data_IF_261612004372
#
_entry.id   IF_261612004372
#
_cell.length_a   1.000
_cell.length_b   1.000
_cell.length_c   1.000
_cell.angle_alpha   90.00
_cell.angle_beta   90.00
_cell.angle_gamma   90.00
#
_symmetry.space_group_name_H-M   'P 1'
#
loop_
_entity.id
_entity.type
_entity.pdbx_description
1 polymer ?
#
# COMPACT_ATOMS: atom_id res chain seq x y z
N UNK A 1 20.25 -1.20 -10.77
CA UNK A 1 20.37 -0.06 -10.07
C UNK A 1 21.60 0.46 -9.49
N UNK A 2 23.01 -0.68 -8.99
CA UNK A 2 23.73 -0.30 -9.20
C UNK A 2 25.10 -0.51 -10.36
N UNK A 3 24.52 -0.92 -11.09
CA UNK A 3 25.06 -1.38 -12.32
C UNK A 3 25.12 0.05 -12.96
N UNK A 4 23.79 0.70 -13.50
CA UNK A 4 23.44 1.79 -13.97
C UNK A 4 23.89 3.01 -13.29
N UNK A 5 23.88 3.20 -11.83
CA UNK A 5 24.88 4.64 -11.02
C UNK A 5 26.76 4.44 -11.78
N UNK A 6 27.35 2.91 -11.33
CA UNK A 6 28.12 3.17 -12.20
C UNK A 6 28.52 3.29 -13.50
N UNK A 7 27.99 3.17 -14.17
CA UNK A 7 27.84 3.38 -15.21
C UNK A 7 27.60 4.88 -15.64
N UNK A 8 26.84 5.40 -14.76
CA UNK A 8 26.34 6.57 -14.77
C UNK A 8 27.56 7.32 -14.09
N UNK A 9 28.32 7.15 -13.41
CA UNK A 9 29.62 7.75 -12.50
C UNK A 9 30.51 7.64 -13.48
N UNK A 10 31.04 6.70 -13.66
CA UNK A 10 31.85 6.15 -15.20
C UNK A 10 32.03 7.45 -16.07
N UNK A 11 30.37 7.37 -16.76
CA UNK A 11 30.01 8.55 -17.78
C UNK A 11 30.76 10.02 -17.60
N UNK A 12 30.15 10.34 -16.29
CA UNK A 12 30.37 11.86 -15.42
C UNK A 12 32.34 11.89 -15.68
N UNK A 13 32.57 11.32 -14.95
CA UNK A 13 33.80 10.99 -15.03
C UNK A 13 35.05 11.45 -16.45
N UNK A 14 34.50 10.47 -16.80
CA UNK A 14 34.69 10.70 -18.51
C UNK A 14 34.97 11.94 -19.07
N UNK A 15 33.54 12.66 -19.28
CA UNK A 15 33.08 13.57 -19.44
C UNK A 15 33.89 15.35 -18.89
N UNK A 16 33.94 14.81 -17.41
CA UNK A 16 34.74 15.98 -16.61
C UNK A 16 36.27 16.05 -17.09
N UNK A 17 36.70 14.73 -17.26
CA UNK A 17 38.18 14.53 -17.65
C UNK A 17 38.55 15.03 -19.07
N UNK A 18 37.64 14.67 -19.82
CA UNK A 18 37.71 14.73 -21.64
C UNK A 18 37.09 16.80 -21.43
N UNK A 19 36.62 17.55 -20.55
CA UNK A 19 36.38 18.84 -20.52
C UNK A 19 37.46 19.71 -20.10
N UNK A 20 38.14 19.09 -19.12
CA UNK A 20 39.59 19.58 -18.76
C UNK A 20 40.79 18.98 -19.68
N UNK A 21 41.29 18.46 -20.42
CA UNK A 21 41.76 17.81 -21.17
C UNK A 21 41.52 18.70 -22.65
N UNK A 22 40.58 18.92 -23.16
CA UNK A 22 40.39 19.94 -23.96
C UNK A 22 40.52 21.43 -23.88
N UNK A 23 40.44 22.11 -22.86
CA UNK A 23 40.57 23.09 -22.03
C UNK A 23 42.53 23.21 -21.73
N UNK A 24 42.83 22.30 -21.12
CA UNK A 24 44.01 22.64 -20.87
C UNK A 24 44.97 22.41 -22.45
N UNK A 25 44.29 21.60 -23.44
CA UNK A 25 45.05 21.57 -24.88
C UNK A 25 44.75 22.83 -25.99
N UNK A 26 43.40 23.47 -25.30
CA UNK A 26 43.27 24.72 -26.04
C UNK A 26 44.15 25.76 -25.53
N UNK A 27 44.16 25.88 -23.90
CA UNK A 27 45.24 26.63 -23.21
C UNK A 27 46.25 26.63 -23.89
N UNK A 28 47.38 25.61 -23.92
CA UNK A 28 48.58 25.82 -24.45
C UNK A 28 48.88 26.07 -26.05
N UNK A 29 47.75 25.34 -26.57
CA UNK A 29 48.38 25.83 -28.37
C UNK A 29 47.73 27.53 -28.46
N UNK A 30 47.06 28.06 -27.61
CA UNK A 30 46.82 29.53 -27.95
C UNK A 30 47.98 30.62 -27.38
N UNK A 31 48.64 30.18 -26.22
CA UNK A 31 49.62 30.41 -25.36
C UNK A 31 50.93 30.41 -26.48
N UNK A 32 51.13 29.03 -26.65
CA UNK A 32 52.16 29.17 -28.33
C UNK A 32 52.07 29.77 -29.35
N UNK A 33 51.07 29.98 -29.67
CA UNK A 33 50.36 30.94 -31.15
C UNK A 33 50.84 32.36 -30.54
N UNK A 34 50.64 32.93 -29.51
CA UNK A 34 50.73 34.19 -29.02
C UNK A 34 52.57 34.31 -28.90
N UNK A 35 53.12 33.46 -28.36
CA UNK A 35 54.22 33.22 -27.81
C UNK A 35 55.35 33.60 -29.15
N UNK A 36 54.81 32.55 -30.31
CA UNK A 36 55.25 32.91 -31.82
C UNK A 36 54.97 34.40 -32.62
N UNK A 37 54.06 34.34 -32.00
CA UNK A 37 53.53 35.87 -32.64
C UNK A 37 54.16 37.15 -31.92
N UNK A 38 54.62 37.22 -30.95
CA UNK A 38 55.67 37.81 -30.39
C UNK A 38 56.82 38.26 -30.46
N UNK A 39 57.64 37.06 -30.66
CA UNK A 39 59.01 36.75 -31.42
C UNK A 39 59.04 37.16 -32.92
N UNK A 40 57.84 36.87 -33.38
CA UNK A 40 57.70 37.47 -34.88
C UNK A 40 57.80 38.72 -35.14
N UNK A 41 57.42 39.83 -33.54
CA UNK A 41 57.52 41.10 -33.87
C UNK A 41 55.59 41.27 -34.40
N UNK A 42 55.19 40.47 -34.55
CA UNK A 42 53.68 41.02 -34.65
C UNK A 42 52.54 40.99 -33.40
N UNK A 43 52.90 40.79 -32.29
CA UNK A 43 52.36 40.97 -30.90
C UNK A 43 53.43 41.59 -30.22
N UNK A 44 53.01 43.12 -29.19
CA UNK A 44 53.90 43.09 -27.75
C UNK A 44 53.90 42.39 -26.70
N UNK A 45 54.47 42.08 -25.71
CA UNK A 45 54.26 41.63 -24.29
C UNK A 45 53.02 41.95 -23.56
N UNK A 46 53.07 42.90 -23.93
CA UNK A 46 51.19 43.66 -23.22
C UNK A 46 50.47 42.74 -23.78
N UNK A 47 50.65 42.56 -24.70
CA UNK A 47 49.07 41.85 -25.56
C UNK A 47 48.70 40.48 -25.59
N UNK A 48 50.59 39.79 -25.59
CA UNK A 48 50.53 38.41 -24.74
C UNK A 48 49.94 38.22 -23.02
N UNK A 49 50.10 38.95 -22.57
CA UNK A 49 49.75 39.13 -21.24
C UNK A 49 48.26 39.53 -21.00
N UNK A 50 47.45 40.45 -21.81
CA UNK A 50 45.80 40.53 -21.99
C UNK A 50 45.73 39.36 -22.94
N UNK A 51 46.06 38.34 -23.69
CA UNK A 51 45.58 36.61 -24.21
C UNK A 51 45.54 36.36 -22.87
N UNK A 52 46.59 36.15 -22.07
CA UNK A 52 46.49 35.11 -21.00
C UNK A 52 45.93 35.49 -19.89
N UNK A 53 45.40 36.98 -19.93
CA UNK A 53 44.55 37.05 -18.67
C UNK A 53 42.95 36.91 -19.14
N UNK A 54 42.61 37.02 -20.47
CA UNK A 54 41.52 36.96 -21.12
C UNK A 54 41.44 35.00 -21.26
N UNK A 55 42.41 34.01 -21.44
CA UNK A 55 42.00 32.85 -21.13
C UNK A 55 42.12 32.36 -20.11
N UNK A 56 42.50 32.66 -19.16
CA UNK A 56 41.97 32.40 -17.65
C UNK A 56 40.98 32.99 -17.09
N UNK A 57 40.45 33.83 -17.52
CA UNK A 57 39.02 34.50 -17.34
C UNK A 57 37.71 33.42 -18.06
N UNK A 58 38.30 32.89 -19.30
CA UNK A 58 37.34 32.50 -20.36
C UNK A 58 37.09 31.07 -19.72
N UNK A 59 37.87 30.41 -19.18
CA UNK A 59 38.21 28.71 -18.49
C UNK A 59 36.83 28.71 -17.24
N UNK A 60 36.20 29.57 -16.20
CA UNK A 60 35.22 29.29 -15.51
C UNK A 60 34.07 29.17 -15.84
N UNK A 61 33.85 30.19 -16.96
CA UNK A 61 32.63 30.59 -17.14
C UNK A 61 31.93 28.77 -18.66
N UNK A 62 33.26 28.70 -18.94
CA UNK A 62 33.14 27.27 -20.15
C UNK A 62 32.83 26.24 -18.87
N UNK A 63 33.74 25.94 -18.01
CA UNK A 63 33.50 25.35 -16.40
C UNK A 63 31.98 25.09 -16.37
N UNK A 64 31.50 26.23 -15.72
CA UNK A 64 30.40 26.55 -15.34
C UNK A 64 29.07 26.02 -16.44
N UNK A 65 29.45 26.58 -18.01
CA UNK A 65 28.50 25.85 -18.75
C UNK A 65 28.26 24.40 -19.04
N UNK A 66 29.20 23.39 -18.94
CA UNK A 66 29.54 22.40 -18.86
C UNK A 66 28.32 21.74 -18.01
N UNK A 67 28.71 22.18 -16.46
CA UNK A 67 28.32 22.06 -15.44
C UNK A 67 26.65 22.28 -15.37
N UNK A 68 26.12 23.31 -16.08
CA UNK A 68 25.02 23.69 -16.37
C UNK A 68 23.92 22.83 -17.05
N UNK A 69 24.52 22.37 -18.11
CA UNK A 69 23.86 21.58 -19.28
C UNK A 69 23.74 19.73 -18.39
N UNK A 70 24.58 19.37 -17.51
CA UNK A 70 24.51 18.87 -16.87
C UNK A 70 23.21 18.78 -16.00
N UNK A 71 23.04 19.89 -15.18
CA UNK A 71 22.33 20.14 -14.07
C UNK A 71 20.87 20.11 -14.57
N UNK A 72 20.80 20.68 -15.92
CA UNK A 72 19.88 20.83 -16.78
C UNK A 72 19.27 19.56 -16.79
N UNK A 73 19.71 18.27 -17.62
CA UNK A 73 19.41 17.24 -17.76
C UNK A 73 18.78 16.66 -16.93
N UNK A 74 19.71 16.35 -15.10
CA UNK A 74 19.05 16.01 -14.04
C UNK A 74 17.77 16.61 -13.43
N UNK A 75 17.62 18.02 -14.07
CA UNK A 75 15.96 18.52 -13.76
C UNK A 75 15.16 18.13 -14.22
N UNK A 76 15.85 18.03 -15.36
CA UNK A 76 14.71 17.54 -16.57
C UNK A 76 13.68 16.31 -16.10
N UNK A 77 14.81 14.59 -15.91
CA UNK A 77 14.55 13.67 -15.46
C UNK A 77 13.76 13.36 -14.35
N UNK A 78 14.10 14.74 -13.55
CA UNK A 78 13.34 14.85 -12.24
C UNK A 78 12.05 15.69 -12.81
N UNK A 79 12.04 16.21 -13.45
CA UNK A 79 10.57 17.12 -13.40
C UNK A 79 10.02 15.49 -14.27
N UNK A 80 10.40 14.92 -15.04
CA UNK A 80 9.56 14.05 -16.15
C UNK A 80 8.78 12.59 -15.11
N UNK A 81 9.63 12.72 -13.70
CA UNK A 81 9.10 11.47 -12.85
C UNK A 81 8.38 12.11 -11.92
N UNK A 82 8.26 13.70 -12.04
CA UNK A 82 7.38 14.43 -10.81
C UNK A 82 6.02 14.64 -11.78
N UNK A 83 5.89 14.62 -12.76
CA UNK A 83 5.09 14.51 -13.89
C UNK A 83 4.10 13.09 -13.89
N UNK A 84 4.97 12.10 -13.73
CA UNK A 84 4.31 10.82 -13.48
C UNK A 84 3.53 10.89 -12.83
N UNK A 85 3.91 11.50 -11.57
CA UNK A 85 2.50 11.39 -10.55
C UNK A 85 1.95 12.33 -10.71
N UNK A 86 1.89 13.41 -11.31
CA UNK A 86 1.12 14.61 -11.46
C UNK A 86 -0.17 14.31 -12.84
N UNK A 87 0.71 13.63 -13.17
CA UNK A 87 -0.27 13.54 -14.21
C UNK A 87 -1.41 12.02 -14.34
N UNK A 88 -0.97 11.53 -13.45
CA UNK A 88 -1.54 10.19 -12.57
C UNK A 88 -3.19 10.53 -12.49
N UNK A 89 -4.07 10.02 -12.89
CA UNK A 89 -5.30 9.94 -12.78
C UNK A 89 -5.74 10.00 -11.24
N UNK A 90 -6.46 11.10 -10.49
CA UNK A 90 -7.33 10.79 -9.43
C UNK A 90 -7.96 9.78 -9.37
N UNK A 91 -8.64 9.18 -8.22
CA UNK A 91 -9.54 8.01 -7.54
C UNK A 91 -11.00 8.51 -7.77
N UNK A 92 -10.82 10.18 -7.17
CA UNK A 92 -11.92 10.75 -7.44
C UNK A 92 -12.71 11.06 -8.45
N UNK A 93 -12.01 10.78 -10.23
CA UNK A 93 -12.34 11.60 -11.29
C UNK A 93 -13.76 11.27 -11.57
N UNK A 94 -14.00 10.01 -11.53
CA UNK A 94 -15.58 10.18 -11.64
C UNK A 94 -16.33 11.14 -10.82
N UNK A 95 -17.18 11.81 -11.42
CA UNK A 95 -18.46 12.66 -11.15
C UNK A 95 -19.28 11.91 -10.41
N UNK A 96 -19.08 11.48 -9.30
CA UNK A 96 -19.80 10.33 -8.48
C UNK A 96 -20.97 11.19 -7.59
N UNK A 97 -21.97 11.24 -8.82
CA UNK A 97 -22.93 12.08 -8.64
C UNK A 97 -23.66 11.62 -7.25
N UNK A 98 -23.38 10.72 -6.88
CA UNK A 98 -24.10 10.17 -5.31
C UNK A 98 -23.17 10.02 -4.06
N UNK A 99 -23.87 11.05 -3.28
CA UNK A 99 -23.03 11.76 -2.19
C UNK A 99 -24.00 10.99 -0.91
N UNK A 100 -25.21 10.69 -1.20
CA UNK A 100 -25.75 9.55 -0.21
C UNK A 100 -25.74 7.77 -0.23
N UNK A 101 -25.72 7.06 1.02
CA UNK A 101 -25.66 5.88 1.02
C UNK A 101 -27.29 5.36 0.83
N UNK A 102 -27.55 4.19 -0.02
CA UNK A 102 -29.20 3.78 -0.14
C UNK A 102 -28.81 2.98 1.28
N UNK A 103 -30.06 2.31 1.39
CA UNK A 103 -30.03 0.95 2.07
C UNK A 103 -29.47 -0.51 1.61
N UNK A 104 -28.18 -0.46 2.37
CA UNK A 104 -27.71 -1.88 1.96
C UNK A 104 -27.96 -2.95 2.20
N UNK A 105 -28.91 -3.56 1.67
CA UNK A 105 -29.25 -4.46 2.10
C UNK A 105 -28.69 -5.97 2.08
N UNK A 106 -27.74 -6.09 0.84
CA UNK A 106 -26.80 -7.03 0.23
C UNK A 106 -25.54 -6.29 -0.44
N UNK A 107 -24.81 -7.07 -0.66
CA UNK A 107 -23.69 -6.75 -1.25
C UNK A 107 -23.55 -8.20 -2.40
N UNK A 108 -23.79 -7.60 -3.82
CA UNK A 108 -23.74 -8.68 -5.01
C UNK A 108 -22.64 -8.43 -6.20
N UNK A 109 -21.64 -9.45 -6.31
CA UNK A 109 -20.82 -9.45 -7.04
C UNK A 109 -21.44 -10.56 -8.47
N UNK A 110 -21.17 -9.95 -10.08
CA UNK A 110 -21.56 -10.75 -10.80
C UNK A 110 -20.59 -10.61 -12.00
N UNK A 111 -20.19 -11.77 -12.31
CA UNK A 111 -18.96 -12.38 -12.89
C UNK A 111 -17.89 -11.53 -13.24
N UNK A 112 -16.96 -11.40 -12.06
CA UNK A 112 -15.85 -10.68 -11.68
C UNK A 112 -14.81 -11.13 -12.24
N UNK A 113 -13.73 -10.35 -13.02
CA UNK A 113 -13.06 -11.15 -13.53
C UNK A 113 -11.54 -9.90 -13.06
N UNK A 114 -10.52 -10.36 -12.33
CA UNK A 114 -9.76 -9.35 -12.26
C UNK A 114 -8.29 -10.06 -12.12
N UNK A 115 -7.40 -8.96 -12.56
CA UNK A 115 -5.62 -9.29 -13.18
C UNK A 115 -5.08 -8.09 -12.49
N UNK A 116 -3.87 -8.11 -11.66
CA UNK A 116 -3.39 -6.95 -11.19
C UNK A 116 -2.46 -6.57 -12.31
N UNK A 117 -2.28 -5.23 -12.83
CA UNK A 117 -1.37 -3.86 -13.58
C UNK A 117 -0.49 -4.42 -13.49
N UNK A 118 0.52 -4.99 -14.68
CA UNK A 118 1.85 -5.21 -14.07
C UNK A 118 2.56 -6.33 -15.82
N UNK A 119 3.42 -6.84 -15.68
CA UNK A 119 4.46 -7.82 -16.99
C UNK A 119 3.62 -8.68 -17.55
N UNK A 120 2.91 -9.26 -16.64
CA UNK A 120 2.54 -10.61 -16.62
C UNK A 120 1.06 -10.86 -16.26
N UNK A 121 -0.11 -10.54 -17.42
CA UNK A 121 -1.53 -11.03 -17.01
C UNK A 121 -1.28 -12.40 -16.32
N UNK A 122 -1.68 -12.21 -15.05
CA UNK A 122 -2.25 -13.63 -14.85
C UNK A 122 -3.47 -13.40 -14.06
N UNK A 123 -4.66 -13.73 -14.32
CA UNK A 123 -5.98 -13.85 -13.69
C UNK A 123 -6.10 -14.24 -12.63
N UNK A 124 -6.44 -13.76 -11.44
CA UNK A 124 -6.06 -14.00 -10.22
C UNK A 124 -7.57 -14.14 -9.46
N UNK A 125 -8.67 -13.42 -10.37
CA UNK A 125 -10.15 -13.71 -9.62
C UNK A 125 -11.06 -13.88 -11.49
N UNK A 126 -11.43 -14.87 -11.37
CA UNK A 126 -11.98 -15.43 -12.83
C UNK A 126 -13.61 -16.08 -12.50
N UNK A 127 -14.73 -15.44 -13.15
CA UNK A 127 -16.17 -15.47 -13.13
C UNK A 127 -16.52 -15.79 -11.55
N UNK A 128 -16.42 -15.06 -10.73
CA UNK A 128 -16.47 -15.09 -8.92
C UNK A 128 -18.10 -14.25 -9.29
N UNK A 129 -19.24 -15.00 -9.14
CA UNK A 129 -20.99 -14.63 -8.64
C UNK A 129 -20.75 -15.25 -6.78
N UNK A 130 -21.01 -13.98 -6.58
CA UNK A 130 -21.22 -14.37 -4.57
C UNK A 130 -22.39 -13.34 -4.38
N UNK A 131 -23.48 -13.38 -3.36
CA UNK A 131 -24.34 -11.92 -2.77
C UNK A 131 -23.92 -12.50 -1.24
N UNK A 132 -23.82 -11.11 -0.61
CA UNK A 132 -23.35 -11.32 0.88
C UNK A 132 -24.29 -10.26 1.51
N UNK A 133 -25.23 -11.55 2.65
CA UNK A 133 -26.61 -10.59 2.73
C UNK A 133 -26.11 -9.85 4.32
N UNK A 134 -26.89 -9.11 4.55
CA UNK A 134 -26.78 -7.74 5.27
C UNK A 134 -26.85 -8.42 6.83
N UNK A 135 -25.94 -7.77 7.34
CA UNK A 135 -26.20 -8.59 8.89
C UNK A 135 -25.52 -9.96 9.16
N UNK A 136 -24.71 -10.35 7.89
CA UNK A 136 -24.23 -12.03 8.02
C UNK A 136 -22.90 -11.83 8.43
N UNK A 137 -22.53 -13.23 8.66
CA UNK A 137 -20.99 -13.33 8.67
C UNK A 137 -20.77 -14.16 7.72
N UNK A 138 -19.45 -13.72 6.30
CA UNK A 138 -19.64 -14.80 5.58
C UNK A 138 -17.67 -14.77 5.51
N UNK A 139 -17.31 -16.77 5.64
CA UNK A 139 -15.83 -16.86 5.59
C UNK A 139 -15.47 -16.63 4.35
N UNK A 140 -14.51 -16.31 3.97
CA UNK A 140 -13.64 -16.78 3.27
C UNK A 140 -12.65 -17.73 3.07
N UNK A 141 -12.37 -19.24 2.33
CA UNK A 141 -11.52 -19.72 2.61
C UNK A 141 -10.54 -20.49 1.53
N UNK A 142 -9.99 -20.69 1.46
CA UNK A 142 -8.98 -21.24 0.48
C UNK A 142 -7.50 -21.73 0.65
N UNK A 143 -7.02 -21.93 -0.67
CA UNK A 143 -5.26 -22.53 -0.14
C UNK A 143 -4.83 -21.38 -0.93
N UNK A 144 -3.27 -20.94 -0.35
CA UNK A 144 -2.71 -19.82 -0.55
C UNK A 144 -2.47 -19.70 -1.74
N UNK A 145 -2.64 -18.21 -2.44
CA UNK A 145 -2.77 -17.81 -4.15
C UNK A 145 -3.94 -17.83 -4.65
N UNK A 146 -5.27 -18.43 -3.94
CA UNK A 146 -6.87 -18.10 -4.48
C UNK A 146 -7.55 -17.17 -4.52
N UNK A 147 -7.10 -15.77 -4.01
CA UNK A 147 -7.33 -14.75 -4.94
C UNK A 147 -8.07 -14.34 -3.28
N UNK A 148 -8.30 -15.14 -2.07
CA UNK A 148 -8.83 -13.85 -1.01
C UNK A 148 -8.69 -12.51 -0.73
N UNK A 149 -7.36 -12.43 -0.24
CA UNK A 149 -7.11 -10.92 -0.02
C UNK A 149 -7.90 -9.90 -1.22
N UNK A 150 -7.43 -10.35 -2.34
CA UNK A 150 -7.78 -9.72 -3.93
C UNK A 150 -9.47 -9.42 -3.46
N UNK A 151 -10.19 -10.35 -3.17
CA UNK A 151 -11.40 -10.29 -3.18
C UNK A 151 -12.03 -9.12 -2.26
N UNK A 152 -10.98 -9.24 -1.29
CA UNK A 152 -12.04 -8.28 -0.30
C UNK A 152 -10.80 -6.90 -0.50
N UNK A 153 -9.96 -6.66 -1.30
CA UNK A 153 -9.49 -5.29 -2.05
C UNK A 153 -10.21 -4.60 -2.85
N UNK A 154 -11.09 -6.02 -3.72
CA UNK A 154 -11.65 -5.27 -4.66
C UNK A 154 -13.60 -4.84 -4.00
N UNK A 155 -14.04 -5.19 -3.09
CA UNK A 155 -14.89 -5.59 -2.25
C UNK A 155 -15.08 -3.87 -1.24
N UNK A 156 -13.42 -3.67 -1.02
CA UNK A 156 -13.09 -2.32 -0.43
C UNK A 156 -13.08 -1.38 -1.76
N UNK A 157 -13.18 -1.34 -2.72
CA UNK A 157 -13.02 -0.60 -4.21
C UNK A 157 -11.50 -0.43 -4.21
N UNK A 158 -10.27 -1.11 -3.82
CA UNK A 158 -9.32 -0.49 -4.23
C UNK A 158 -8.81 -1.02 -5.60
N UNK A 159 -9.39 -1.54 -6.46
CA UNK A 159 -9.40 -1.64 -7.40
C UNK A 159 -10.31 -1.50 -8.18
N UNK A 160 -10.68 -1.11 -9.71
CA UNK A 160 -12.20 -1.75 -10.52
C UNK A 160 -12.00 -3.18 -10.79
N UNK A 161 -12.63 -3.49 -10.73
CA UNK A 161 -13.57 -5.22 -11.65
C UNK A 161 -12.56 -4.87 -12.94
N UNK A 162 -11.99 -6.29 -13.64
CA UNK A 162 -11.17 -5.89 -15.01
C UNK A 162 -12.73 -6.06 -16.32
N UNK A 163 -13.81 -7.35 -15.39
CA UNK A 163 -14.48 -7.71 -16.03
C UNK A 163 -15.75 -7.92 -14.66
N UNK A 164 -17.39 -7.35 -15.71
CA UNK A 164 -18.15 -8.04 -14.58
C UNK A 164 -18.51 -6.58 -13.48
N UNK A 165 -19.13 -6.50 -12.49
CA UNK A 165 -19.39 -5.64 -11.18
C UNK A 165 -19.65 -6.01 -10.06
N UNK A 166 -19.81 -5.04 -8.70
CA UNK A 166 -19.79 -5.51 -8.05
C UNK A 166 -20.52 -4.09 -7.72
N UNK A 167 -21.98 -4.33 -6.82
CA UNK A 167 -23.19 -3.83 -6.18
C UNK A 167 -22.99 -3.57 -4.81
N UNK A 168 -23.38 -2.55 -4.33
CA UNK A 168 -23.93 -2.50 -3.40
C UNK A 168 -24.23 -1.78 -2.80
N UNK A 169 -25.94 -3.12 -2.37
CA UNK A 169 -27.21 -2.67 -2.43
C UNK A 169 -27.56 -2.62 -4.20
N UNK A 170 -28.45 -1.51 -4.43
CA UNK A 170 -28.22 -1.40 -5.76
C UNK A 170 -27.67 -0.67 -6.64
N UNK A 171 -26.84 0.39 -5.97
CA UNK A 171 -25.19 0.72 -6.92
C UNK A 171 -24.19 0.16 -7.25
N UNK A 172 -23.49 0.26 -8.47
CA UNK A 172 -22.01 -0.21 -8.56
C UNK A 172 -21.08 0.46 -7.85
N UNK A 173 -20.33 -0.02 -7.50
CA UNK A 173 -19.06 0.61 -6.92
C UNK A 173 -18.33 1.26 -7.55
N UNK A 174 -18.37 1.18 -8.39
CA UNK A 174 -17.67 1.99 -9.45
C UNK A 174 -18.13 3.12 -9.70
N UNK A 175 -19.30 3.42 -9.70
CA UNK A 175 -19.73 4.89 -9.59
C UNK A 175 -20.36 5.58 -7.83
N UNK A 176 -20.07 5.13 -7.05
CA UNK A 176 -19.57 5.62 -5.57
C UNK A 176 -18.42 6.14 -5.24
N UNK A 177 -18.50 7.66 -4.67
CA UNK A 177 -17.60 7.86 -4.10
C UNK A 177 -16.79 6.76 -3.12
N UNK A 178 -15.40 7.05 -2.98
CA UNK A 178 -14.61 6.00 -2.18
C UNK A 178 -14.92 6.07 -0.86
N UNK A 179 -14.68 7.73 -0.41
CA UNK A 179 -15.06 7.78 0.97
C UNK A 179 -16.05 7.64 1.65
N UNK A 180 -17.30 7.60 0.60
CA UNK A 180 -18.72 7.46 1.35
C UNK A 180 -18.45 5.51 1.46
N UNK A 181 -18.17 4.85 0.68
CA UNK A 181 -18.21 3.46 1.12
C UNK A 181 -17.24 3.36 1.68
N UNK A 182 -16.00 3.87 1.83
CA UNK A 182 -15.23 3.31 2.87
C UNK A 182 -15.65 3.88 4.41
N UNK A 183 -16.18 4.89 4.60
CA UNK A 183 -16.35 5.75 5.74
C UNK A 183 -17.50 4.76 6.18
N UNK A 184 -18.00 3.66 5.93
CA UNK A 184 -18.95 2.42 6.05
C UNK A 184 -18.22 0.98 6.28
N UNK A 185 -17.02 1.25 6.02
CA UNK A 185 -16.06 -0.26 6.59
C UNK A 185 -15.14 -0.08 7.64
N UNK A 186 -14.88 -1.05 8.03
CA UNK A 186 -13.93 -0.79 8.89
C UNK A 186 -13.41 -2.12 8.54
N UNK A 187 -11.67 -1.87 8.45
CA UNK A 187 -10.73 -3.29 7.87
C UNK A 187 -9.40 -3.81 8.70
N UNK A 188 -9.58 -4.48 8.89
CA UNK A 188 -8.15 -5.42 9.36
C UNK A 188 -7.61 -6.22 8.15
N UNK A 189 -6.36 -5.59 7.49
CA UNK A 189 -5.14 -6.09 6.79
C UNK A 189 -4.45 -7.11 7.25
N UNK A 190 -3.90 -8.03 6.54
CA UNK A 190 -2.33 -8.95 6.69
C UNK A 190 -1.58 -7.61 6.84
N UNK A 191 -1.10 -6.68 6.40
CA UNK A 191 -0.25 -6.04 6.22
C UNK A 191 -0.80 -4.41 6.79
N UNK A 192 -1.25 -4.69 7.83
CA UNK A 192 -1.85 -3.38 8.28
C UNK A 192 -0.19 -2.41 8.80
N UNK A 193 -0.73 -0.97 8.58
CA UNK A 193 0.14 -0.05 9.14
C UNK A 193 -0.02 0.84 10.20
N UNK A 194 0.88 0.93 11.33
CA UNK A 194 0.89 1.57 12.66
C UNK A 194 2.05 3.01 11.80
N UNK A 195 0.83 4.21 12.63
CA UNK A 195 1.47 5.39 12.42
C UNK A 195 2.87 5.41 13.13
N UNK A 196 3.72 6.58 13.00
CA UNK A 196 4.31 7.31 14.07
C UNK A 196 3.84 8.11 15.13
N UNK A 197 2.80 7.79 16.05
CA UNK A 197 1.74 8.98 16.75
C UNK A 197 1.67 7.70 18.15
N UNK A 198 0.59 8.47 19.15
CA UNK A 198 -0.05 7.84 20.11
C UNK A 198 -0.71 6.54 19.81
N UNK A 199 -0.87 5.09 21.04
CA UNK A 199 -2.01 4.29 20.40
C UNK A 199 -2.83 4.82 20.58
N UNK A 200 -3.77 6.54 21.36
CA UNK A 200 -4.90 6.57 21.14
C UNK A 200 -5.37 7.18 19.59
N UNK A 201 -4.34 7.65 18.84
CA UNK A 201 -4.25 7.98 17.90
C UNK A 201 -3.82 7.15 16.34
N UNK A 202 -3.67 6.15 16.98
CA UNK A 202 -3.52 4.71 16.01
C UNK A 202 -5.17 4.37 16.06
N UNK A 203 -5.88 4.02 17.11
CA UNK A 203 -7.08 3.44 17.45
C UNK A 203 -8.10 4.41 16.70
N UNK A 204 -7.91 5.87 17.20
CA UNK A 204 -8.84 6.50 16.79
C UNK A 204 -8.42 7.41 15.50
N UNK A 205 -8.43 7.05 14.25
CA UNK A 205 -7.98 7.76 13.16
C UNK A 205 -8.48 8.87 13.10
N UNK A 206 -8.37 9.63 12.46
CA UNK A 206 -9.28 10.42 11.98
C UNK A 206 -9.87 11.74 12.46
N UNK A 207 -9.97 10.71 14.11
CA UNK A 207 -10.34 11.91 14.94
C UNK A 207 -10.01 12.58 15.44
N UNK A 208 -10.91 14.11 15.21
CA UNK A 208 -10.25 15.62 16.21
C UNK A 208 -10.49 14.79 17.35
N UNK A 209 -11.80 14.76 17.90
CA UNK A 209 -11.75 14.58 19.52
C UNK A 209 -12.27 13.16 19.65
N UNK A 210 -10.98 12.44 20.27
CA UNK A 210 -10.82 11.02 20.80
C UNK A 210 -12.33 10.79 22.09
N UNK A 211 -13.08 10.20 21.35
CA UNK A 211 -14.09 9.40 22.63
C UNK A 211 -13.40 8.79 23.73
N UNK A 212 -13.01 8.74 24.71
CA UNK A 212 -12.70 7.93 25.30
C UNK A 212 -13.48 6.96 26.00
N UNK A 213 -14.47 6.81 26.13
CA UNK A 213 -15.29 5.60 26.57
C UNK A 213 -14.91 4.66 25.41
N UNK A 214 -15.67 4.59 24.03
CA UNK A 214 -15.42 4.43 22.57
C UNK A 214 -14.21 3.72 22.20
N UNK A 215 -12.94 4.62 22.74
CA UNK A 215 -11.77 4.00 23.06
C UNK A 215 -11.29 3.38 23.99
N UNK A 216 -11.49 2.97 25.24
CA UNK A 216 -11.47 1.91 26.23
C UNK A 216 -12.25 0.60 25.66
N UNK A 217 -13.71 0.99 24.81
CA UNK A 217 -14.45 -0.26 24.53
C UNK A 217 -13.49 -1.16 23.70
N UNK A 218 -13.20 -0.43 22.48
CA UNK A 218 -12.58 -0.75 21.48
C UNK A 218 -11.49 -1.55 21.81
N UNK A 219 -10.09 -0.75 22.62
CA UNK A 219 -9.08 -1.75 23.04
C UNK A 219 -9.11 -3.19 24.43
N UNK A 220 -10.90 -2.72 24.63
CA UNK A 220 -10.75 -4.24 25.86
C UNK A 220 -11.58 -5.28 24.69
N UNK A 221 -12.25 -5.07 23.71
CA UNK A 221 -12.64 -5.66 22.55
C UNK A 221 -11.35 -6.44 22.04
N UNK A 222 -10.66 -5.72 21.49
CA UNK A 222 -9.44 -6.43 20.91
C UNK A 222 -8.41 -6.94 21.93
N UNK A 223 -8.41 -6.99 22.99
CA UNK A 223 -7.44 -7.50 24.31
C UNK A 223 -5.88 -7.13 24.28
N UNK A 224 -6.27 -5.35 23.82
CA UNK A 224 -4.72 -4.53 24.23
C UNK A 224 -4.93 -4.09 25.06
N UNK A 225 -6.00 -3.89 26.22
CA UNK A 225 -5.87 -3.12 27.28
C UNK A 225 -4.43 -3.68 27.97
N UNK A 226 -4.98 -4.71 28.31
CA UNK A 226 -3.29 -5.24 29.55
C UNK A 226 -2.03 -4.76 29.04
N UNK A 227 -1.62 -4.77 27.61
CA UNK A 227 -0.59 -4.03 27.10
C UNK A 227 -0.25 -2.95 27.31
N UNK A 228 -1.23 -1.72 27.33
CA UNK A 228 -1.59 -1.03 27.22
C UNK A 228 -1.31 -0.07 28.78
N UNK A 229 -1.79 -0.67 29.34
CA UNK A 229 -1.59 -0.35 31.39
C UNK A 229 -0.15 -1.27 31.86
N UNK A 230 0.17 -1.70 31.06
CA UNK A 230 1.52 -1.72 31.08
C UNK A 230 2.59 -0.84 31.21
N UNK A 231 1.97 -0.02 29.88
CA UNK A 231 2.73 1.05 29.51
C UNK A 231 2.86 2.75 30.90
N UNK A 232 4.08 3.22 30.60
CA UNK A 232 4.12 4.27 32.13
C UNK A 232 3.46 5.79 31.38
N UNK A 233 3.39 5.40 29.92
CA UNK A 233 2.37 6.59 29.17
C UNK A 233 0.80 6.21 28.83
N UNK A 234 0.47 4.62 29.06
CA UNK A 234 -0.97 4.27 28.79
C UNK A 234 -0.93 4.37 27.74
N UNK A 235 -2.18 5.10 27.10
CA UNK A 235 -2.60 5.28 25.64
C UNK A 235 -1.86 6.51 24.65
N UNK A 236 -1.33 7.33 25.54
CA UNK A 236 0.08 8.30 25.04
C UNK A 236 1.30 7.92 24.40
N UNK A 237 1.17 6.47 24.79
CA UNK A 237 2.90 5.93 24.33
C UNK A 237 2.46 6.02 22.92
N UNK A 238 3.94 6.54 22.23
CA UNK A 238 4.32 6.66 21.10
C UNK A 238 4.60 5.14 20.45
N UNK A 239 3.81 5.30 19.07
CA UNK A 239 4.41 3.51 18.93
C UNK A 239 4.76 4.15 17.36
N UNK A 240 5.00 3.23 16.58
CA UNK A 240 5.22 3.07 14.57
C UNK A 240 7.20 3.23 14.81
N UNK A 241 7.43 3.27 13.80
CA UNK A 241 8.88 3.69 13.08
C UNK A 241 10.02 4.46 13.91
N UNK A 242 9.04 5.87 14.54
CA UNK A 242 9.80 6.74 15.72
C UNK A 242 9.55 6.46 17.34
N UNK A 243 8.62 5.27 17.61
CA UNK A 243 8.58 5.20 19.03
C UNK A 243 8.72 3.70 19.51
N UNK A 244 7.90 3.54 20.41
CA UNK A 244 7.58 1.63 20.53
C UNK A 244 7.76 1.08 19.66
N UNK A 245 8.66 0.08 19.23
CA UNK A 245 8.80 -1.41 18.69
C UNK A 245 7.41 -2.23 19.10
N UNK A 246 5.98 -3.00 18.54
CA UNK A 246 5.24 -3.47 18.61
C UNK A 246 5.45 -4.81 18.05
N UNK A 247 5.36 -5.87 18.89
CA UNK A 247 5.23 -7.37 18.35
C UNK A 247 4.01 -7.48 17.13
N UNK A 248 3.91 -8.47 16.36
CA UNK A 248 3.14 -8.66 15.33
C UNK A 248 2.10 -8.59 16.23
N UNK A 249 1.82 -9.73 17.28
CA UNK A 249 0.81 -9.37 18.08
C UNK A 249 -0.12 -8.54 18.35
N UNK A 250 0.54 -7.50 18.83
CA UNK A 250 -0.05 -6.17 19.83
C UNK A 250 -0.15 -5.38 18.34
N UNK A 251 0.18 -5.57 17.24
CA UNK A 251 0.23 -4.88 16.36
C UNK A 251 -0.92 -4.92 15.61
N UNK A 252 -1.81 -6.32 15.68
CA UNK A 252 -2.84 -6.77 14.83
C UNK A 252 -4.07 -6.25 15.67
N UNK A 253 -3.59 -6.30 17.13
CA UNK A 253 -4.62 -5.98 18.10
C UNK A 253 -5.15 -4.68 18.25
N UNK A 254 -4.08 -3.74 17.75
CA UNK A 254 -4.41 -2.39 17.49
C UNK A 254 -5.33 -1.90 16.35
N UNK A 255 -4.91 -2.83 15.38
CA UNK A 255 -5.81 -2.70 14.22
C UNK A 255 -7.01 -3.11 14.01
N UNK A 256 -7.32 -4.16 15.38
CA UNK A 256 -8.64 -4.66 14.71
C UNK A 256 -9.49 -3.87 16.25
N UNK A 257 -8.62 -3.22 16.69
CA UNK A 257 -9.05 -2.25 17.75
C UNK A 257 -9.99 -1.06 17.05
N UNK A 258 -8.63 -0.55 16.02
CA UNK A 258 -9.19 0.84 15.16
C UNK A 258 -10.60 0.21 14.16
N UNK A 259 -10.80 -0.95 13.81
CA UNK A 259 -11.79 -1.45 12.90
C UNK A 259 -12.79 -1.46 14.05
N UNK A 260 -12.52 -1.42 15.41
CA UNK A 260 -13.86 -1.72 16.57
C UNK A 260 -14.60 -0.09 16.57
N UNK A 261 -13.33 0.44 17.24
CA UNK A 261 -13.52 2.16 17.05
C UNK A 261 -14.36 2.86 15.99
N UNK A 262 -13.94 2.68 14.73
CA UNK A 262 -14.80 2.80 13.92
C UNK A 262 -16.16 2.32 13.80
N UNK A 263 -16.80 1.62 14.60
CA UNK A 263 -18.06 1.00 14.77
C UNK A 263 -18.84 1.03 13.66
N UNK A 264 -17.89 0.57 12.25
CA UNK A 264 -18.41 0.69 10.99
C UNK A 264 -20.02 -0.36 10.71
N UNK A 265 -21.01 -0.56 9.68
CA UNK A 265 -21.42 -1.27 9.08
C UNK A 265 -21.11 -2.41 8.39
N UNK A 266 -20.42 -2.32 7.60
CA UNK A 266 -19.47 -3.61 7.17
C UNK A 266 -17.88 -3.66 7.63
N UNK A 267 -17.85 -5.20 8.10
CA UNK A 267 -16.19 -5.61 8.52
C UNK A 267 -15.57 -6.44 7.64
N UNK A 268 -14.35 -6.30 7.17
CA UNK A 268 -13.45 -7.11 6.14
C UNK A 268 -12.43 -7.32 7.35
N UNK A 269 -12.10 -8.37 7.56
CA UNK A 269 -10.81 -8.87 8.14
C UNK A 269 -10.21 -10.30 7.44
N UNK A 270 -9.24 -9.44 7.49
CA UNK A 270 -7.87 -10.39 5.31
C UNK A 270 -7.01 -10.96 6.76
N UNK A 271 -7.28 -12.39 7.60
CA UNK A 271 -6.05 -12.95 8.22
C UNK A 271 -6.12 -12.01 9.76
N UNK A 272 -7.10 -11.37 10.18
CA UNK A 272 -6.95 -10.62 10.90
C UNK A 272 -6.54 -11.20 12.75
N UNK A 273 -6.29 -12.09 12.58
CA UNK A 273 -5.90 -13.05 13.96
C UNK A 273 -4.48 -14.22 13.86
N UNK A 274 -3.90 -13.44 12.49
CA UNK A 274 -2.48 -15.07 12.21
C UNK A 274 -1.68 -15.11 13.16
N UNK A 275 -1.27 -13.61 13.65
CA UNK A 275 -0.08 -13.70 14.55
C UNK A 275 -0.91 -13.21 16.05
N UNK A 276 -1.78 -13.93 15.95
CA UNK A 276 -2.09 -13.80 18.09
C UNK A 276 -1.97 -15.24 18.57
N UNK A 277 -1.18 -14.65 19.54
CA UNK A 277 -1.03 -16.54 20.36
C UNK A 277 -2.81 -17.24 20.64
N UNK A 278 -2.48 -18.34 20.85
CA UNK A 278 -3.31 -19.02 21.10
C UNK A 278 -4.48 -18.81 22.03
N UNK A 279 -4.22 -18.40 23.21
CA UNK A 279 -4.66 -17.78 25.00
C UNK A 279 -5.77 -16.48 24.14
N UNK A 280 -5.19 -15.57 23.31
CA UNK A 280 -5.96 -14.07 23.28
C UNK A 280 -6.95 -14.36 21.94
N UNK A 281 -6.09 -15.03 21.41
CA UNK A 281 -7.28 -15.59 20.08
C UNK A 281 -8.60 -16.18 20.42
N UNK A 282 -9.07 -16.63 21.28
CA UNK A 282 -10.35 -17.49 21.88
C UNK A 282 -10.61 -16.42 22.18
N UNK A 283 -9.98 -15.44 23.09
CA UNK A 283 -10.57 -14.02 23.81
C UNK A 283 -10.97 -12.97 22.67
N UNK A 284 -10.32 -12.64 22.15
CA UNK A 284 -10.58 -12.11 20.69
C UNK A 284 -11.34 -12.30 20.08
N UNK A 285 -11.63 -13.75 20.09
CA UNK A 285 -12.85 -13.96 18.48
C UNK A 285 -14.07 -13.95 19.25
N UNK A 286 -14.18 -14.24 20.76
CA UNK A 286 -15.48 -14.55 21.21
C UNK A 286 -16.17 -13.03 21.39
N UNK A 287 -15.11 -12.17 21.89
CA UNK A 287 -15.59 -10.52 21.96
C UNK A 287 -15.72 -10.25 20.38
N UNK A 288 -15.03 -10.42 19.70
CA UNK A 288 -15.50 -10.04 18.19
C UNK A 288 -16.85 -10.69 17.52
N UNK A 289 -17.26 -11.97 17.97
CA UNK A 289 -18.73 -12.10 17.83
C UNK A 289 -19.55 -11.21 18.50
N UNK A 290 -19.42 -10.44 19.25
CA UNK A 290 -20.44 -9.41 20.18
C UNK A 290 -20.54 -8.07 18.80
N UNK A 291 -19.23 -7.96 18.54
CA UNK A 291 -18.93 -6.87 17.44
C UNK A 291 -19.48 -6.87 16.75
N UNK A 292 -19.64 -8.50 15.99
CA UNK A 292 -20.49 -9.00 14.47
C UNK A 292 -22.07 -8.47 14.86
N UNK A 293 -22.63 -8.44 15.59
CA UNK A 293 -24.09 -8.23 15.99
C UNK A 293 -24.67 -7.04 15.36
N UNK A 294 -25.39 -7.28 13.97
CA UNK A 294 -26.09 -5.96 13.49
C UNK A 294 -25.01 -5.58 12.46
N UNK A 295 -24.07 -6.12 12.11
CA UNK A 295 -22.79 -5.89 11.01
C UNK A 295 -22.82 -6.72 9.98
N UNK A 296 -22.44 -6.67 8.42
CA UNK A 296 -22.00 -7.13 7.50
C UNK A 296 -19.91 -8.24 7.52
N UNK A 297 -20.30 -9.02 8.06
CA UNK A 297 -18.73 -9.39 7.93
C UNK A 297 -18.34 -10.44 6.85
N UNK A 298 -17.05 -10.04 6.72
CA UNK A 298 -16.12 -10.59 5.54
C UNK A 298 -14.56 -11.30 6.26
N UNK A 299 -14.71 -12.66 6.42
CA UNK A 299 -13.36 -12.61 7.19
C UNK A 299 -13.37 -13.58 5.88
N UNK A 300 -11.66 -13.71 6.02
CA UNK A 300 -10.50 -14.44 5.03
C UNK A 300 -10.07 -15.04 6.47
N UNK A 301 -10.52 -16.44 6.42
CA UNK A 301 -9.87 -17.04 7.75
C UNK A 301 -8.85 -18.15 7.13
N UNK A 302 -7.88 -18.76 8.20
CA UNK A 302 -6.93 -19.73 7.93
C UNK A 302 -7.17 -20.19 9.10
N UNK A 303 -8.55 -20.44 9.86
CA UNK A 303 -8.12 -20.58 11.39
C UNK A 303 -9.78 -21.43 11.22
N UNK A 304 -10.11 -22.87 11.38
CA UNK A 304 -11.53 -23.53 11.67
C UNK A 304 -12.43 -23.02 12.31
N UNK A 305 -12.06 -22.55 14.02
CA UNK A 305 -12.99 -21.95 14.55
C UNK A 305 -14.02 -20.80 13.90
N UNK A 306 -13.09 -19.86 13.66
CA UNK A 306 -14.25 -18.68 12.70
C UNK A 306 -14.73 -19.20 12.06
N UNK A 307 -14.33 -19.95 11.02
CA UNK A 307 -14.68 -20.44 9.53
C UNK A 307 -15.93 -20.99 10.32
N UNK A 308 -16.56 -22.08 11.33
CA UNK A 308 -17.48 -22.95 11.46
C UNK A 308 -18.51 -22.20 11.90
N UNK A 309 -18.87 -21.05 12.49
CA UNK A 309 -19.80 -20.34 13.11
C UNK A 309 -20.03 -18.97 12.10
N UNK A 310 -19.14 -18.89 10.55
CA UNK A 310 -20.11 -18.47 9.85
C UNK A 310 -21.21 -19.14 9.28
N UNK A 311 -22.29 -17.50 8.76
CA UNK A 311 -23.45 -17.98 8.49
C UNK A 311 -23.40 -18.42 6.81
N UNK A 312 -22.30 -18.11 5.90
CA UNK A 312 -21.98 -18.35 4.94
C UNK A 312 -20.20 -18.60 4.90
N UNK A 313 -20.18 -20.17 3.78
CA UNK A 313 -18.51 -20.18 3.54
C UNK A 313 -18.23 -20.15 2.43
N UNK A 314 -17.52 -19.14 1.36
CA UNK A 314 -17.58 -19.33 0.36
C UNK A 314 -15.68 -19.80 0.22
N UNK A 315 -15.83 -20.95 -0.18
CA UNK A 315 -14.33 -21.79 -1.19
C UNK A 315 -13.76 -21.15 -2.10
N UNK A 316 -12.64 -20.30 -2.09
CA UNK A 316 -11.72 -20.45 -3.17
C UNK A 316 -10.78 -20.93 -3.28
N UNK A 317 -10.87 -21.55 -4.78
CA UNK A 317 -9.86 -21.97 -5.31
C UNK A 317 -9.34 -21.96 -6.91
N UNK A 318 -8.00 -21.47 -6.65
CA UNK A 318 -7.09 -20.86 -8.27
C UNK A 318 -8.16 -19.90 -9.13
N UNK A 319 -8.68 -19.02 -7.65
CA UNK A 319 -9.55 -17.61 -8.12
C UNK A 319 -10.35 -17.94 -8.78
N UNK A 320 -11.42 -18.85 -8.65
CA UNK A 320 -12.98 -19.31 -8.67
C UNK A 320 -13.20 -19.58 -7.75
N UNK A 321 -14.93 -19.74 -7.47
CA UNK A 321 -15.46 -20.07 -6.14
C UNK A 321 -16.11 -21.41 -6.49
N UNK A 322 -15.40 -22.20 -5.69
CA UNK A 322 -15.69 -23.93 -6.06
C UNK A 322 -16.77 -24.73 -5.16
N UNK A 323 -16.63 -23.65 -3.77
CA UNK A 323 -17.99 -24.48 -3.56
C UNK A 323 -18.48 -22.96 -2.61
N UNK A 324 -19.62 -23.08 -1.87
CA UNK A 324 -21.07 -22.39 -1.64
C UNK A 324 -21.72 -22.85 -0.29
N UNK A 325 -21.42 -22.59 1.06
CA UNK A 325 -22.79 -23.15 1.57
C UNK A 325 -22.52 -22.90 3.38
N UNK A 326 -23.66 -23.70 4.18
CA UNK A 326 -22.86 -23.94 5.78
C UNK A 326 -21.74 -24.99 5.82
N UNK A 327 -20.99 -24.53 7.40
CA UNK A 327 -20.14 -25.93 7.36
C UNK A 327 -20.79 -26.95 7.56
N UNK A 328 -21.67 -27.21 7.91
CA UNK A 328 -22.15 -29.02 8.33
C UNK A 328 -22.54 -29.25 6.76
N UNK A 329 -22.96 -28.68 6.09
CA UNK A 329 -23.41 -28.57 4.37
C UNK A 329 -22.31 -29.47 3.91
N UNK A 330 -21.34 -28.19 4.00
CA UNK A 330 -19.85 -27.96 3.02
C UNK A 330 -19.36 -29.67 3.59
N UNK A 331 -19.17 -29.73 4.80
CA UNK A 331 -18.57 -30.83 5.64
C UNK A 331 -19.06 -32.08 4.66
N UNK A 332 -20.01 -32.36 4.36
CA UNK A 332 -21.30 -33.40 4.43
C UNK A 332 -20.88 -34.09 2.78
N UNK A 333 -20.74 -32.66 1.91
CA UNK A 333 -20.02 -33.04 0.25
C UNK A 333 -18.73 -33.93 0.42
N UNK A 334 -17.70 -33.98 1.45
CA UNK A 334 -16.49 -34.39 1.30
C UNK A 334 -15.76 -33.47 0.23
N UNK A 335 -16.01 -32.06 -0.40
CA UNK A 335 -15.14 -31.72 -1.11
C UNK A 335 -14.14 -30.84 -0.72
N UNK A 336 -13.24 -29.75 -1.36
CA UNK A 336 -12.71 -28.88 -1.22
C UNK A 336 -12.65 -28.68 0.28
N UNK A 337 -13.81 -27.83 0.59
CA UNK A 337 -13.73 -27.29 2.22
C UNK A 337 -13.64 -28.69 2.61
N UNK A 338 -13.94 -29.78 2.79
CA UNK A 338 -13.59 -30.80 3.51
C UNK A 338 -12.05 -31.33 3.61
N UNK A 339 -11.29 -31.19 2.59
CA UNK A 339 -9.72 -31.17 2.45
C UNK A 339 -9.07 -30.03 3.14
N UNK A 340 -9.38 -29.09 3.03
CA UNK A 340 -9.31 -27.74 3.63
C UNK A 340 -8.91 -28.25 5.58
N UNK A 341 -10.49 -28.54 5.82
CA UNK A 341 -10.28 -28.28 6.96
C UNK A 341 -9.72 -29.58 7.59
N UNK A 342 -9.83 -30.68 7.08
CA UNK A 342 -8.97 -32.15 7.63
C UNK A 342 -7.29 -31.99 7.65
N UNK A 343 -7.18 -30.65 6.64
CA UNK A 343 -5.49 -30.91 6.29
C UNK A 343 -4.91 -30.06 8.02
N UNK A 344 -6.26 -29.03 7.86
CA UNK A 344 -6.00 -28.07 9.24
C UNK A 344 -5.76 -28.60 10.31
N UNK A 345 -6.70 -29.91 10.44
CA UNK A 345 -6.60 -31.08 11.75
C UNK A 345 -5.47 -31.51 11.85
N UNK A 346 -5.23 -32.27 10.72
CA UNK A 346 -3.68 -33.52 10.97
C UNK A 346 -2.66 -32.20 11.33
N UNK A 347 -2.23 -31.05 10.36
CA UNK A 347 -1.29 -30.18 11.00
C UNK A 347 -1.40 -29.58 12.76
N UNK A 348 -2.37 -30.00 12.92
CA UNK A 348 -2.80 -29.38 14.36
C UNK A 348 -2.24 -30.16 15.40
N UNK A 349 -1.92 -31.65 15.20
CA UNK A 349 -1.59 -32.53 15.88
C UNK A 349 0.54 -32.90 15.80
#
# INVERSE_FOLDING_TARGET
>A
LFRVNMSSLSLSQYQEAGGVFINETKNILINVIAAIAVINGHMTLGMLLAVSYILGQLNSPIEQMITFFHRAQDAKISLERLSEIHETEDEYQKETGVTVLPSIDKIVVNHLDFSYPGALPRTVLEDINLTLKKDTVTAVVGVSGSGKTTLVKLLLGFYPPGRGEIRIGDMNIQLMAPDLWRSQCGVVMQDGFIFSDTIARNIAMGEQDIKTDQLLYAARMACIDDFIDQLPLGYNTKIGQEGLTLSGGEQQRILIARAIYKNPHFLFLDEGTSALDANNERRIMENLQLVFKGKTVVIVAHRLSTVRDADQIIVLDHGRIVEQGKHNALIAKKGHYFNLVRNQLELGN
#
